data_IF_079525501809
#
_entry.id   IF_079525501809
#
_cell.length_a   1.000
_cell.length_b   1.000
_cell.length_c   1.000
_cell.angle_alpha   90.00
_cell.angle_beta   90.00
_cell.angle_gamma   90.00
#
_symmetry.space_group_name_H-M   'P 1'
#
loop_
_entity.id
_entity.type
_entity.pdbx_description
1 polymer ?
#
# COMPACT_ATOMS: atom_id res chain seq x y z
N UNK A 1 13.31 -42.70 -14.87
CA UNK A 1 14.18 -41.85 -14.20
C UNK A 1 13.90 -40.26 -14.36
N UNK A 2 13.04 -40.25 -15.31
CA UNK A 2 12.57 -38.80 -15.42
C UNK A 2 11.38 -37.80 -14.27
N UNK A 3 10.58 -38.78 -13.60
CA UNK A 3 9.82 -38.63 -12.55
C UNK A 3 10.43 -37.90 -11.55
N UNK A 4 11.65 -38.19 -11.41
CA UNK A 4 12.32 -37.49 -10.37
C UNK A 4 13.09 -36.58 -10.48
N UNK A 5 13.35 -35.99 -11.58
CA UNK A 5 14.05 -34.54 -11.76
C UNK A 5 12.92 -33.41 -12.05
N UNK A 6 11.37 -33.99 -12.52
CA UNK A 6 10.67 -32.97 -12.84
C UNK A 6 9.63 -32.18 -11.39
N UNK A 7 9.49 -33.17 -10.46
CA UNK A 7 9.26 -32.95 -9.33
C UNK A 7 10.14 -31.65 -8.42
N UNK A 8 11.32 -31.67 -8.50
CA UNK A 8 12.51 -30.56 -8.26
C UNK A 8 12.44 -29.50 -8.80
N UNK A 9 12.44 -29.38 -10.26
CA UNK A 9 12.25 -28.45 -11.11
C UNK A 9 10.81 -27.52 -11.03
N UNK A 10 9.99 -28.31 -10.98
CA UNK A 10 8.24 -27.78 -11.14
C UNK A 10 8.54 -26.99 -9.45
N UNK A 11 8.69 -27.65 -8.05
CA UNK A 11 9.14 -26.72 -7.23
C UNK A 11 10.01 -25.72 -7.12
N UNK A 12 11.62 -25.56 -7.70
CA UNK A 12 11.98 -24.88 -7.90
C UNK A 12 11.28 -23.40 -8.59
N UNK A 13 10.79 -23.52 -9.86
CA UNK A 13 10.15 -22.76 -10.64
C UNK A 13 8.84 -22.28 -9.73
N UNK A 14 8.09 -22.88 -9.13
CA UNK A 14 6.87 -22.31 -8.03
C UNK A 14 7.91 -21.09 -7.03
N UNK A 15 8.71 -21.60 -6.19
CA UNK A 15 9.34 -20.80 -5.46
C UNK A 15 10.31 -19.49 -5.78
N UNK A 16 10.45 -20.04 -6.61
CA UNK A 16 11.40 -18.73 -7.51
C UNK A 16 10.28 -17.83 -8.00
N UNK A 17 9.03 -18.05 -8.84
CA UNK A 17 7.79 -17.16 -9.01
C UNK A 17 7.13 -16.84 -7.78
N UNK A 18 7.03 -17.45 -6.75
CA UNK A 18 6.18 -16.75 -5.35
C UNK A 18 7.17 -15.96 -4.99
N UNK A 19 8.72 -15.92 -4.97
CA UNK A 19 9.65 -15.17 -4.50
C UNK A 19 9.80 -13.54 -5.47
N UNK A 20 9.55 -14.00 -6.86
CA UNK A 20 9.49 -12.71 -7.85
C UNK A 20 8.73 -11.95 -7.52
N UNK A 21 6.96 -12.10 -7.37
CA UNK A 21 5.49 -11.65 -6.86
C UNK A 21 5.99 -11.37 -5.58
N UNK A 22 6.31 -11.45 -4.93
CA UNK A 22 6.30 -11.29 -3.25
C UNK A 22 7.55 -9.63 -3.62
N UNK A 23 8.66 -10.10 -4.35
CA UNK A 23 9.57 -8.90 -4.38
C UNK A 23 8.94 -7.24 -5.03
N UNK A 24 7.95 -7.88 -5.88
CA UNK A 24 7.52 -6.74 -6.99
C UNK A 24 6.57 -6.30 -6.41
N UNK A 25 5.39 -6.91 -5.33
CA UNK A 25 4.71 -6.31 -4.78
C UNK A 25 5.35 -5.18 -3.42
N UNK A 26 6.08 -5.89 -2.81
CA UNK A 26 6.68 -5.15 -1.69
C UNK A 26 7.51 -3.96 -2.89
N UNK A 27 8.14 -3.82 -4.14
CA UNK A 27 9.24 -2.69 -4.68
C UNK A 27 7.86 -1.56 -5.31
N UNK A 28 6.59 -2.47 -5.80
CA UNK A 28 5.67 -1.36 -6.05
C UNK A 28 4.88 -0.55 -4.95
N UNK A 29 4.88 -1.16 -3.73
CA UNK A 29 4.10 -0.82 -2.70
C UNK A 29 5.25 0.28 -2.21
N UNK A 30 6.10 -0.18 -2.04
CA UNK A 30 7.72 0.96 -1.25
C UNK A 30 7.58 1.96 -2.36
N UNK A 31 7.39 2.26 -3.99
CA UNK A 31 7.67 3.12 -4.70
C UNK A 31 6.46 3.91 -4.87
N UNK A 32 5.36 3.90 -4.04
CA UNK A 32 4.31 4.38 -3.97
C UNK A 32 4.56 5.11 -2.97
N UNK A 33 4.89 4.79 -1.50
CA UNK A 33 5.25 5.48 -0.45
C UNK A 33 6.39 6.27 -0.35
N UNK A 34 7.39 6.16 -1.70
CA UNK A 34 8.51 7.00 -2.04
C UNK A 34 8.14 8.24 -2.36
N UNK A 35 6.84 8.14 -3.65
CA UNK A 35 6.25 9.13 -4.59
C UNK A 35 4.98 9.21 -3.75
N UNK A 36 4.56 9.35 -2.63
CA UNK A 36 3.54 9.75 -2.04
C UNK A 36 3.95 11.38 -1.84
N UNK A 37 2.67 12.26 -2.11
CA UNK A 37 2.50 13.64 -2.07
C UNK A 37 2.16 13.73 -0.26
N UNK A 38 1.63 12.96 0.59
CA UNK A 38 1.86 13.19 1.75
C UNK A 38 1.55 11.89 2.42
N UNK A 39 1.54 11.77 3.68
CA UNK A 39 1.29 10.64 4.43
C UNK A 39 0.07 11.15 6.01
N UNK A 40 -0.88 9.97 6.21
CA UNK A 40 -1.59 10.63 7.45
C UNK A 40 -1.62 9.68 8.18
N UNK A 41 -1.93 9.75 9.61
CA UNK A 41 -1.95 9.11 10.67
C UNK A 41 -3.50 7.95 10.42
N UNK A 42 -3.34 6.80 11.02
CA UNK A 42 -4.72 5.92 10.75
C UNK A 42 -5.71 7.22 11.20
N UNK A 43 -5.38 7.60 12.81
CA UNK A 43 -6.61 8.15 13.29
C UNK A 43 -7.29 9.19 12.19
N UNK A 44 -6.53 10.06 11.79
CA UNK A 44 -6.79 10.81 10.23
C UNK A 44 -7.50 10.23 9.09
N UNK A 45 -7.19 9.49 8.62
CA UNK A 45 -7.51 8.56 7.95
C UNK A 45 -9.01 7.54 8.28
N UNK A 46 -8.89 7.12 9.52
CA UNK A 46 -10.42 6.20 9.96
C UNK A 46 -11.34 7.70 10.13
N UNK A 47 -11.27 8.62 10.68
CA UNK A 47 -12.18 9.60 10.57
C UNK A 47 -12.64 10.16 9.50
N UNK A 48 -12.04 9.92 8.25
CA UNK A 48 -12.33 10.28 7.00
C UNK A 48 -12.85 9.18 6.11
N UNK A 49 -13.07 8.18 7.08
CA UNK A 49 -13.56 6.67 6.26
C UNK A 49 -12.67 6.03 5.02
N UNK A 50 -11.35 6.69 4.92
CA UNK A 50 -10.50 5.76 4.40
C UNK A 50 -10.03 4.48 4.85
N UNK A 51 -9.86 4.26 5.75
CA UNK A 51 -9.31 3.19 6.15
C UNK A 51 -10.14 2.12 7.51
N UNK A 52 -9.81 1.07 7.39
CA UNK A 52 -11.14 0.45 8.37
C UNK A 52 -10.64 0.52 10.14
N UNK A 53 -11.36 -0.09 10.99
CA UNK A 53 -11.70 -0.28 12.57
C UNK A 53 -11.23 -1.90 12.38
N UNK A 54 -9.78 -2.27 12.30
CA UNK A 54 -9.93 -3.62 12.12
C UNK A 54 -9.06 -4.32 12.91
N UNK A 55 -8.71 -3.46 13.99
CA UNK A 55 -7.93 -3.92 15.06
C UNK A 55 -6.71 -4.05 14.99
N UNK A 56 -5.64 -4.14 13.13
CA UNK A 56 -4.32 -4.43 13.45
C UNK A 56 -3.72 -3.70 14.23
N UNK A 57 -2.26 -4.73 14.32
CA UNK A 57 -1.55 -4.63 15.15
C UNK A 57 0.10 -3.35 15.29
N UNK A 58 0.07 -3.16 13.30
CA UNK A 58 0.84 -2.02 13.31
C UNK A 58 0.63 -0.65 13.07
N UNK A 59 1.38 0.11 13.28
CA UNK A 59 1.39 2.17 12.67
C UNK A 59 1.03 1.93 11.41
N UNK A 60 -0.41 1.74 10.88
CA UNK A 60 -0.27 1.68 9.57
C UNK A 60 -0.50 3.33 9.21
N UNK A 61 0.42 4.17 8.64
CA UNK A 61 -0.02 5.62 8.13
C UNK A 61 -0.40 5.31 6.71
N UNK A 62 -1.73 6.18 6.09
CA UNK A 62 -2.06 5.83 5.21
C UNK A 62 -1.42 6.86 3.89
N UNK A 63 -0.56 6.61 3.27
CA UNK A 63 -0.03 7.14 2.18
C UNK A 63 -1.25 8.06 1.00
N UNK A 64 -0.74 8.85 0.29
CA UNK A 64 -1.55 9.63 -0.62
C UNK A 64 -0.77 10.16 -1.53
N UNK A 65 -1.31 9.87 -3.09
CA UNK A 65 -1.01 10.89 -4.25
C UNK A 65 -2.25 11.56 -4.65
N UNK A 66 -1.47 12.55 -5.21
CA UNK A 66 -3.19 13.64 -6.21
C UNK A 66 -2.82 13.03 -7.63
N UNK A 67 -4.11 12.69 -7.83
CA UNK A 67 -4.28 11.83 -9.50
C UNK A 67 -4.19 13.26 -10.07
N UNK A 68 -3.80 12.81 -11.80
CA UNK A 68 -3.95 13.99 -12.93
C UNK A 68 -5.50 14.51 -13.35
N UNK A 69 -6.36 13.56 -12.57
CA UNK A 69 -7.32 13.41 -13.56
C UNK A 69 -8.26 14.39 -12.22
N UNK A 70 -7.75 14.31 -11.51
CA UNK A 70 -7.98 15.36 -10.17
C UNK A 70 -8.68 14.05 -8.55
N UNK A 71 -8.49 14.26 -7.68
CA UNK A 71 -8.68 13.64 -6.20
C UNK A 71 -7.03 12.79 -6.00
N UNK A 72 -7.50 12.07 -5.33
CA UNK A 72 -6.31 11.48 -4.90
C UNK A 72 -6.54 9.61 -4.97
N UNK A 73 -5.16 9.37 -5.19
CA UNK A 73 -4.89 7.39 -4.94
C UNK A 73 -4.41 7.04 -3.41
N UNK A 74 -4.70 6.67 -2.97
CA UNK A 74 -4.36 6.33 -1.43
C UNK A 74 -3.97 4.97 -1.33
N UNK A 75 -3.26 4.32 -0.33
CA UNK A 75 -2.87 3.24 0.27
C UNK A 75 -2.59 2.69 1.59
N UNK A 76 -2.69 2.20 2.31
CA UNK A 76 -2.57 1.69 3.51
C UNK A 76 -1.22 1.41 3.72
N UNK A 77 -0.44 1.96 4.74
CA UNK A 77 0.40 1.37 4.94
C UNK A 77 0.83 -0.40 6.23
N UNK A 78 1.51 -0.70 5.31
CA UNK A 78 1.98 -2.25 6.96
C UNK A 78 2.34 -3.49 5.86
N UNK A 79 2.23 -4.12 6.33
CA UNK A 79 2.89 -5.22 6.26
C UNK A 79 2.23 -6.51 5.58
N UNK A 80 0.80 -6.37 5.51
CA UNK A 80 -0.27 -6.42 4.43
C UNK A 80 -0.89 -5.68 3.54
N UNK A 81 0.01 -4.78 3.56
CA UNK A 81 0.17 -3.49 2.71
C UNK A 81 0.34 -3.76 0.86
N UNK A 82 1.02 -4.72 0.66
CA UNK A 82 1.88 -5.62 -0.04
C UNK A 82 0.38 -6.46 -1.16
N UNK A 83 -0.59 -6.52 -0.29
CA UNK A 83 -1.89 -7.27 -1.10
C UNK A 83 -2.75 -5.93 -1.29
N UNK A 84 -2.82 -5.06 -0.35
CA UNK A 84 -3.90 -4.11 -0.78
C UNK A 84 -4.04 -3.38 -1.96
N UNK A 85 -5.16 -3.25 -2.56
CA UNK A 85 -4.70 -2.44 -4.17
C UNK A 85 -4.93 -0.96 -3.63
N UNK A 86 -4.82 -0.20 -4.93
CA UNK A 86 -4.46 1.07 -4.80
C UNK A 86 -5.85 1.95 -4.43
N UNK A 87 -6.79 2.59 -3.60
CA UNK A 87 -7.63 2.79 -3.80
C UNK A 87 -7.93 4.19 -4.65
N UNK A 88 -8.93 4.85 -4.48
CA UNK A 88 -9.35 6.39 -4.93
C UNK A 88 -10.25 7.14 -4.46
N UNK A 89 -9.94 8.26 -4.21
CA UNK A 89 -11.41 9.24 -2.82
C UNK A 89 -11.28 10.82 -4.59
N UNK A 90 -12.24 10.79 -4.32
CA UNK A 90 -12.20 12.62 -4.34
C UNK A 90 -12.31 13.86 -3.18
N UNK A 91 -12.20 13.30 -1.92
CA UNK A 91 -11.50 14.01 -0.68
C UNK A 91 -11.02 14.68 -1.33
N UNK A 92 -10.86 15.94 -0.74
CA UNK A 92 -9.50 16.53 -0.63
C UNK A 92 -8.60 16.62 0.11
N UNK A 93 -7.79 15.76 0.64
CA UNK A 93 -7.06 14.83 1.36
C UNK A 93 -6.42 16.43 1.80
N UNK A 94 -5.57 17.04 1.37
CA UNK A 94 -4.68 18.70 1.48
C UNK A 94 -5.21 19.26 2.67
N UNK A 95 -6.91 19.71 2.11
CA UNK A 95 -7.78 20.54 3.51
C UNK A 95 -8.19 19.63 4.68
N UNK A 96 -8.39 18.43 4.26
CA UNK A 96 -8.48 17.85 5.70
C UNK A 96 -7.63 17.33 6.63
N UNK A 97 -6.12 17.81 6.08
CA UNK A 97 -5.25 17.20 6.79
C UNK A 97 -4.45 18.35 7.14
N UNK A 98 -4.78 20.06 7.02
CA UNK A 98 -5.22 21.03 7.38
C UNK A 98 -6.02 21.82 8.59
N UNK A 99 -7.34 20.66 8.68
CA UNK A 99 -8.58 20.97 9.39
C UNK A 99 -8.65 19.66 10.25
N UNK A 100 -7.49 18.54 10.14
CA UNK A 100 -7.99 17.82 11.29
C UNK A 100 -6.13 17.37 11.88
N UNK A 101 -5.26 17.81 11.25
CA UNK A 101 -4.09 16.99 11.62
C UNK A 101 -3.78 16.06 11.42
N UNK A 102 -2.87 15.53 11.74
CA UNK A 102 -2.30 14.15 11.91
C UNK A 102 -1.63 13.61 10.41
N UNK A 103 -1.18 14.78 9.63
CA UNK A 103 -0.44 14.48 8.54
C UNK A 103 0.97 14.39 8.34
N UNK A 104 1.66 14.33 7.61
CA UNK A 104 2.83 14.77 7.14
C UNK A 104 2.77 15.11 5.28
N UNK A 105 2.96 16.08 5.26
CA UNK A 105 2.74 16.47 3.52
C UNK A 105 3.96 16.70 3.14
N UNK A 106 4.36 16.37 1.60
CA UNK A 106 6.15 15.91 1.09
C UNK A 106 5.08 17.17 -0.03
N UNK A 107 6.34 18.07 -0.07
CA UNK A 107 6.60 19.25 -1.06
C UNK A 107 7.25 18.54 -2.34
#
# INVERSE_FOLDING_TARGET
>A
MMRRAFIPAVVAILVTGTAISGFAAVLYHSLFFYKADGVMSRETARRLGLMKDDGAPFPDELAFRKSETGGYFYREGGITAFIDETSYTTIDLIAECERLGGCQLRK
#
